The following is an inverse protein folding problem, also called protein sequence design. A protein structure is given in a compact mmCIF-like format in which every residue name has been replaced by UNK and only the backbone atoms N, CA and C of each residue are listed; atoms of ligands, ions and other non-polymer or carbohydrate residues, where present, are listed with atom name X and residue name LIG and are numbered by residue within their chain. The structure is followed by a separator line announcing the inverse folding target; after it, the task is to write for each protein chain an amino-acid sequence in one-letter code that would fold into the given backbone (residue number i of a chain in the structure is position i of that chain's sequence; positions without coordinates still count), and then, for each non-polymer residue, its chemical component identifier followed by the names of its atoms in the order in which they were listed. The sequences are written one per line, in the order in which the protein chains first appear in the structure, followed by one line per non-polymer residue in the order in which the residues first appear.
data_IF_908359391941
#
_entry.id   IF_908359391941
#
_cell.length_a   1.000
_cell.length_b   1.000
_cell.length_c   1.000
_cell.angle_alpha   90.00
_cell.angle_beta   90.00
_cell.angle_gamma   90.00
#
_symmetry.space_group_name_H-M   'P 1'
#
loop_
_entity.id
_entity.type
_entity.pdbx_description
1 polymer ?
#
# COMPACT_ATOMS: atom_id res chain seq x y z
N UNK A 1 11.89 -8.09 -1.14
CA UNK A 1 11.68 -6.91 -0.67
C UNK A 1 10.54 -6.47 -0.77
N UNK A 2 9.36 -6.27 -0.32
CA UNK A 2 8.34 -5.11 -0.28
C UNK A 2 8.43 -4.32 -0.83
N UNK A 3 8.58 -2.95 -1.12
CA UNK A 3 9.01 -1.40 -1.09
C UNK A 3 7.50 -0.86 -0.69
N UNK A 4 7.32 -1.14 0.68
CA UNK A 4 5.85 -0.94 1.69
C UNK A 4 5.58 -0.14 2.13
N UNK A 5 6.89 0.85 2.37
CA UNK A 5 6.50 1.92 3.86
C UNK A 5 6.69 3.08 3.42
N UNK A 6 7.23 3.72 2.20
CA UNK A 6 7.23 5.20 1.70
C UNK A 6 5.93 5.82 1.39
N UNK A 7 4.17 4.97 1.06
CA UNK A 7 3.27 5.16 0.85
C UNK A 7 2.58 6.05 1.58
N UNK A 8 2.84 5.97 3.36
CA UNK A 8 2.32 7.22 4.43
C UNK A 8 3.50 7.98 5.19
N UNK A 9 3.05 9.09 4.32
CA UNK A 9 3.50 10.35 5.06
C UNK A 9 2.46 11.44 5.49
N UNK A 10 2.05 11.95 5.83
CA UNK A 10 2.28 12.37 7.45
C UNK A 10 0.69 12.53 8.36
N UNK A 11 1.22 11.65 9.45
CA UNK A 11 -0.09 11.92 10.80
C UNK A 11 -1.50 11.28 10.90
N UNK A 12 -1.38 9.73 11.43
CA UNK A 12 -2.76 9.05 11.65
C UNK A 12 -3.38 8.51 10.50
N UNK A 13 -2.86 8.83 9.29
CA UNK A 13 -4.28 8.63 8.06
C UNK A 13 -3.82 7.63 7.09
N UNK A 14 -5.28 7.43 6.78
CA UNK A 14 -5.60 6.56 5.38
C UNK A 14 -4.55 7.09 4.50
N UNK A 15 -4.52 6.12 3.32
CA UNK A 15 -4.57 6.44 1.69
C UNK A 15 -5.54 7.58 1.42
N UNK A 16 -4.82 8.68 0.72
CA UNK A 16 -6.03 9.61 -0.22
C UNK A 16 -4.89 10.16 -1.39
N UNK A 17 -5.76 9.87 -2.48
CA UNK A 17 -5.81 10.32 -3.64
C UNK A 17 -4.74 11.41 -4.04
N UNK A 18 -3.72 11.95 -4.09
CA UNK A 18 -3.82 13.82 -4.29
C UNK A 18 -3.86 14.22 -5.77
N UNK A 19 -4.30 15.31 -5.79
CA UNK A 19 -5.51 15.98 -6.54
C UNK A 19 -4.99 17.18 -7.13
N UNK A 20 -3.83 17.88 -6.53
CA UNK A 20 -3.69 19.20 -6.83
C UNK A 20 -2.46 19.52 -8.08
N UNK A 21 -2.93 20.51 -8.86
CA UNK A 21 -2.09 21.08 -10.03
C UNK A 21 -0.38 20.96 -9.89
N UNK A 22 -0.02 21.41 -8.97
CA UNK A 22 1.41 20.97 -8.88
C UNK A 22 2.03 19.79 -8.22
N UNK A 23 1.57 18.80 -7.45
CA UNK A 23 1.80 17.76 -7.20
C UNK A 23 2.22 16.49 -7.63
N UNK A 24 3.65 16.86 -7.19
CA UNK A 24 4.55 15.89 -8.09
C UNK A 24 4.12 14.48 -7.62
N UNK A 25 3.66 13.80 -6.91
CA UNK A 25 3.27 12.84 -6.49
C UNK A 25 2.50 12.23 -7.41
N UNK A 26 1.39 13.02 -8.20
CA UNK A 26 0.35 12.67 -9.14
C UNK A 26 1.04 12.94 -10.78
N UNK A 27 2.16 13.87 -10.37
CA UNK A 27 3.38 13.52 -11.90
C UNK A 27 4.19 13.02 -11.99
N UNK A 28 4.47 11.49 -10.98
CA UNK A 28 5.24 10.88 -10.93
C UNK A 28 6.03 10.95 -11.08
N UNK A 29 6.81 12.28 -10.83
CA UNK A 29 8.67 12.48 -10.36
C UNK A 29 9.42 11.40 -9.62
N UNK A 30 10.24 11.36 -10.15
CA UNK A 30 11.69 10.55 -9.81
C UNK A 30 11.74 10.79 -8.37
N UNK A 31 11.91 9.76 -7.13
CA UNK A 31 12.34 10.74 -5.56
C UNK A 31 10.64 10.68 -5.05
N UNK A 32 10.01 11.15 -5.66
CA UNK A 32 8.54 11.41 -4.57
C UNK A 32 8.10 9.95 -4.00
N UNK A 33 6.66 9.69 -2.80
CA UNK A 33 6.21 8.61 -2.69
C UNK A 33 5.32 8.53 -3.98
N UNK A 34 5.64 7.11 -4.17
CA UNK A 34 4.85 6.07 -5.01
C UNK A 34 3.18 6.04 -4.80
N UNK A 35 2.60 6.27 -5.80
CA UNK A 35 1.32 5.92 -6.19
C UNK A 35 0.80 4.62 -5.80
N UNK A 36 0.09 3.99 -4.83
CA UNK A 36 -0.05 2.79 -5.11
C UNK A 36 -0.98 2.27 -6.54
N UNK A 37 -0.55 1.06 -6.89
CA UNK A 37 -1.21 0.58 -7.98
C UNK A 37 -1.52 -1.34 -7.53
N UNK A 38 -2.46 -1.80 -8.70
CA UNK A 38 -2.33 -3.12 -8.68
C UNK A 38 -1.73 -4.01 -8.92
N UNK A 39 -0.29 -3.68 -9.13
CA UNK A 39 0.84 -4.33 -9.44
C UNK A 39 1.76 -4.83 -8.13
N UNK A 40 1.65 -3.69 -7.33
CA UNK A 40 2.40 -4.02 -5.64
C UNK A 40 1.02 -5.29 -5.10
N UNK A 41 0.20 -6.12 -5.43
CA UNK A 41 -0.40 -6.74 -4.85
C UNK A 41 0.21 -8.22 -4.45
N UNK A 42 0.99 -8.30 -3.22
CA UNK A 42 1.43 -9.65 -2.48
C UNK A 42 0.82 -9.73 -1.35
N UNK A 43 -0.24 -10.89 -1.32
CA UNK A 43 -1.51 -10.72 -0.16
C UNK A 43 -0.67 -12.08 0.56
N UNK A 44 0.69 -12.50 0.33
CA UNK A 44 0.95 -13.94 1.18
C UNK A 44 1.77 -13.27 2.61
N UNK A 45 1.73 -14.40 3.43
CA UNK A 45 2.81 -13.91 4.27
C UNK A 45 4.12 -14.04 3.98
N UNK A 46 5.08 -13.47 4.89
CA UNK A 46 6.40 -13.96 4.62
C UNK A 46 6.94 -15.64 4.83
N UNK A 47 5.75 -16.19 5.21
CA UNK A 47 5.75 -17.53 5.66
C UNK A 47 5.07 -18.55 4.10
N UNK A 48 4.91 -17.91 3.36
CA UNK A 48 3.69 -18.12 2.20
C UNK A 48 2.48 -18.56 2.04
N UNK A 49 2.37 -18.88 3.28
CA UNK A 49 0.86 -18.77 3.33
C UNK A 49 0.17 -17.51 3.46
N UNK A 50 -1.14 -18.13 2.95
CA UNK A 50 -2.42 -17.32 2.65
C UNK A 50 -3.20 -17.05 4.01
N UNK A 51 -3.73 -16.04 5.04
CA UNK A 51 -4.16 -15.45 6.10
C UNK A 51 -5.87 -15.55 5.74
N UNK A 52 -6.23 -17.29 6.36
CA UNK A 52 -8.13 -16.93 5.84
C UNK A 52 -8.21 -16.45 7.67
N UNK A 53 -9.48 -16.10 8.05
CA UNK A 53 -10.06 -15.55 9.18
C UNK A 53 -11.30 -16.73 9.71
N UNK A 54 -10.98 -17.71 10.07
CA UNK A 54 -11.99 -18.47 11.04
C UNK A 54 -12.49 -18.18 12.46
N UNK A 55 -13.95 -18.17 12.66
CA UNK A 55 -14.11 -17.63 13.83
C UNK A 55 -14.93 -19.01 14.24
N UNK A 56 -15.01 -20.06 13.89
CA UNK A 56 -15.83 -21.31 14.61
C UNK A 56 -14.94 -22.53 14.53
N UNK A 57 -14.60 -23.68 15.43
CA UNK A 57 -13.91 -24.58 15.23
C UNK A 57 -13.80 -25.70 14.51
N UNK A 58 -15.32 -25.77 13.37
CA UNK A 58 -15.60 -26.78 12.19
C UNK A 58 -14.85 -25.94 11.03
N UNK A 59 -14.14 -24.56 11.01
CA UNK A 59 -14.10 -23.94 9.94
C UNK A 59 -12.40 -23.85 10.10
#
# INVERSE_FOLDING_TARGET
MCQGWHIVLCGLEKWRKQKGIDSGVRRKFKGVTLMPNIGYGCHLLPTAFKKFVAHNAKE
#
